data_IF_759777061046
#
_entry.id   IF_759777061046
#
_cell.length_a   1.000
_cell.length_b   1.000
_cell.length_c   1.000
_cell.angle_alpha   90.00
_cell.angle_beta   90.00
_cell.angle_gamma   90.00
#
_symmetry.space_group_name_H-M   'P 1'
#
loop_
_entity.id
_entity.type
_entity.pdbx_description
1 polymer ?
#
# COMPACT_ATOMS: atom_id res chain seq x y z
N UNK A 1 -15.59 -1.82 -11.37
CA UNK A 1 -14.22 -1.30 -9.57
C UNK A 1 -13.31 -0.29 -9.75
N UNK A 2 -13.08 0.28 -8.85
CA UNK A 2 -11.54 1.36 -8.51
C UNK A 2 -10.22 0.70 -9.19
N UNK A 3 -9.53 1.46 -9.78
CA UNK A 3 -8.33 1.06 -10.40
C UNK A 3 -7.37 2.14 -10.19
N UNK A 4 -5.72 1.67 -9.57
CA UNK A 4 -4.79 2.34 -10.03
C UNK A 4 -3.71 2.05 -10.51
N UNK A 5 -2.59 2.28 -10.74
CA UNK A 5 -1.22 2.00 -11.39
C UNK A 5 -0.82 2.18 -10.01
N UNK A 6 0.31 0.99 -9.17
CA UNK A 6 0.83 1.14 -8.12
C UNK A 6 2.09 0.77 -8.20
N UNK A 7 3.62 1.45 -7.86
CA UNK A 7 4.56 0.93 -7.76
C UNK A 7 5.09 1.17 -6.39
N UNK A 8 6.05 0.46 -5.73
CA UNK A 8 6.77 0.49 -4.84
C UNK A 8 8.31 0.37 -4.67
N UNK A 9 8.94 0.23 -3.66
CA UNK A 9 10.07 0.36 -3.45
C UNK A 9 10.92 0.64 -1.76
N UNK A 10 11.79 -0.02 -1.31
CA UNK A 10 12.39 0.65 -0.85
C UNK A 10 12.83 2.00 -0.29
N UNK A 11 13.04 2.22 0.47
CA UNK A 11 13.13 4.07 0.79
C UNK A 11 14.41 4.24 1.91
N UNK A 12 15.80 4.11 1.54
CA UNK A 12 16.50 4.30 1.99
C UNK A 12 17.43 5.56 2.47
N UNK A 13 16.75 6.04 2.32
CA UNK A 13 17.11 7.60 3.03
C UNK A 13 15.24 8.54 2.94
N UNK A 14 14.83 8.20 3.79
CA UNK A 14 13.27 8.31 4.53
C UNK A 14 12.95 9.99 4.26
N UNK A 15 14.00 10.27 4.94
CA UNK A 15 13.76 12.02 5.11
C UNK A 15 13.88 12.75 3.95
N UNK A 16 14.72 12.73 3.44
CA UNK A 16 14.77 13.15 1.87
C UNK A 16 13.73 12.91 1.03
N UNK A 17 13.09 11.15 0.86
CA UNK A 17 12.01 11.28 0.45
C UNK A 17 10.81 12.29 0.24
N UNK A 18 10.41 12.07 2.22
CA UNK A 18 9.65 12.86 2.68
C UNK A 18 9.45 14.10 1.83
N UNK A 19 10.81 14.80 2.74
CA UNK A 19 10.39 15.99 1.49
C UNK A 19 10.27 16.61 0.11
N UNK A 20 11.05 15.79 -0.35
CA UNK A 20 10.92 15.13 -2.07
C UNK A 20 9.29 15.56 -2.52
N UNK A 21 8.18 14.32 -1.91
CA UNK A 21 7.38 14.02 -1.59
C UNK A 21 6.31 15.26 -1.05
N UNK A 22 6.95 16.14 -0.13
CA UNK A 22 6.66 17.46 0.09
C UNK A 22 6.23 18.56 -0.75
N UNK A 23 7.90 18.53 -1.76
CA UNK A 23 7.63 19.75 -2.44
C UNK A 23 6.99 19.35 -3.64
N UNK A 24 6.14 17.93 -4.17
CA UNK A 24 5.67 17.90 -5.05
C UNK A 24 3.64 17.52 -4.28
N UNK A 25 3.81 18.00 -3.16
CA UNK A 25 2.05 17.95 -2.49
C UNK A 25 1.63 18.91 -3.17
N UNK A 26 0.18 18.74 -3.46
CA UNK A 26 -0.31 19.65 -3.23
C UNK A 26 -1.72 20.43 -2.22
N UNK A 27 -1.23 19.39 -1.57
CA UNK A 27 -2.39 19.53 -0.28
C UNK A 27 -1.28 18.82 0.91
N UNK A 28 -2.36 19.92 2.34
CA UNK A 28 -1.45 18.96 3.11
C UNK A 28 -1.05 17.66 3.60
N UNK A 29 0.09 17.24 4.01
CA UNK A 29 -0.11 15.73 4.12
C UNK A 29 -0.98 14.94 5.44
N UNK A 30 -1.26 14.12 5.23
CA UNK A 30 -1.88 13.25 6.48
C UNK A 30 -0.68 12.25 6.59
N UNK A 31 -1.44 11.43 8.12
CA UNK A 31 -0.89 10.70 8.62
C UNK A 31 -1.89 9.83 9.57
N UNK A 32 -1.16 8.60 9.37
CA UNK A 32 -1.69 7.76 9.96
C UNK A 32 -0.90 6.31 10.26
N UNK A 33 -1.44 5.62 11.58
CA UNK A 33 -1.09 4.74 12.37
C UNK A 33 -1.82 3.30 11.89
N UNK A 34 -1.12 2.06 10.77
CA UNK A 34 -2.81 1.88 10.19
C UNK A 34 -1.94 0.15 10.44
N UNK A 35 -3.03 -0.74 11.28
CA UNK A 35 -3.15 -2.28 10.90
C UNK A 35 -3.76 -2.88 9.79
N UNK A 36 -3.08 -3.68 9.03
CA UNK A 36 -3.91 -4.12 8.47
C UNK A 36 -4.02 -5.58 8.52
N UNK A 37 -4.82 -6.62 8.24
CA UNK A 37 -5.18 -7.91 9.14
C UNK A 37 -5.18 -8.83 7.32
N UNK A 38 -4.34 -9.31 6.99
CA UNK A 38 -4.61 -9.97 5.65
C UNK A 38 -5.70 -11.34 6.18
N UNK A 39 -6.14 -11.75 4.90
CA UNK A 39 -6.53 -13.26 5.15
C UNK A 39 -6.15 -14.13 3.32
N UNK A 40 -6.17 -14.95 3.77
CA UNK A 40 -6.19 -16.16 2.44
C UNK A 40 -7.79 -16.29 1.85
N UNK A 41 -7.89 -16.14 0.85
CA UNK A 41 -8.75 -15.95 -0.20
C UNK A 41 -8.71 -16.53 -1.47
N UNK A 42 -9.33 -17.34 -2.19
CA UNK A 42 -8.66 -18.31 -3.73
C UNK A 42 -8.87 -17.39 -4.77
N UNK A 43 -9.22 -16.22 -4.45
CA UNK A 43 -9.03 -15.07 -5.42
C UNK A 43 -8.49 -13.84 -4.91
N UNK A 44 -7.20 -12.84 -5.77
CA UNK A 44 -7.11 -11.97 -5.17
C UNK A 44 -6.47 -11.99 -3.88
N UNK A 45 -6.69 -10.61 -2.81
CA UNK A 45 -6.21 -10.29 -1.43
C UNK A 45 -7.06 -9.72 -0.91
N UNK A 46 -7.58 -9.83 0.29
CA UNK A 46 -8.44 -9.56 1.09
C UNK A 46 -7.90 -8.88 2.67
N UNK A 47 -7.64 -8.09 2.72
CA UNK A 47 -7.52 -6.77 4.54
C UNK A 47 -8.63 -6.39 4.81
N UNK A 48 -8.27 -6.08 6.47
CA UNK A 48 -9.06 -5.09 6.84
C UNK A 48 -8.24 -4.52 7.19
N UNK A 49 -8.27 -2.97 7.02
CA UNK A 49 -7.64 -1.79 7.52
C UNK A 49 -8.05 -1.58 8.91
N UNK A 50 -7.41 -1.34 9.88
CA UNK A 50 -7.62 -0.42 10.71
C UNK A 50 -6.65 0.89 11.22
N UNK A 51 -7.50 2.10 11.83
CA UNK A 51 -6.56 3.03 11.92
C UNK A 51 -6.72 3.99 13.04
N UNK A 52 -5.63 3.73 14.14
CA UNK A 52 -5.56 4.37 15.61
C UNK A 52 -5.92 5.54 16.22
N UNK A 53 -6.14 6.41 15.16
CA UNK A 53 -6.63 7.65 15.22
C UNK A 53 -8.64 8.13 15.46
N UNK A 54 -9.19 6.76 15.08
CA UNK A 54 -10.62 6.83 14.75
C UNK A 54 -11.24 7.06 13.65
N UNK A 55 -10.05 6.99 12.60
CA UNK A 55 -10.80 7.12 10.99
C UNK A 55 -11.19 5.62 10.72
N UNK A 56 -12.17 6.01 10.06
CA UNK A 56 -13.44 4.27 10.04
C UNK A 56 -12.28 3.21 9.61
N UNK A 57 -12.67 2.41 9.76
CA UNK A 57 -12.01 1.06 9.06
C UNK A 57 -12.51 0.66 7.88
N UNK A 58 -11.54 -0.13 7.04
CA UNK A 58 -12.00 -0.86 5.99
C UNK A 58 -11.53 -2.00 5.56
N UNK A 59 -12.96 -2.92 4.81
CA UNK A 59 -12.83 -3.65 4.07
C UNK A 59 -12.03 -3.73 3.01
N UNK A 60 -11.24 -4.42 2.11
CA UNK A 60 -10.53 -3.79 1.33
C UNK A 60 -10.52 -4.88 0.51
N UNK A 61 -10.46 -5.15 -0.63
CA UNK A 61 -10.28 -6.33 -1.94
C UNK A 61 -9.64 -5.91 -2.82
N UNK A 62 -8.86 -6.82 -3.33
CA UNK A 62 -7.83 -6.13 -4.26
C UNK A 62 -7.53 -7.43 -5.40
N UNK A 63 -6.91 -7.12 -6.44
CA UNK A 63 -5.92 -7.92 -7.64
C UNK A 63 -5.25 -6.88 -8.58
N UNK A 64 -4.03 -7.59 -7.89
CA UNK A 64 -2.82 -7.47 -9.25
C UNK A 64 -1.90 -8.21 -9.40
N UNK A 65 -1.05 -7.96 -10.18
CA UNK A 65 -0.11 -8.86 -10.12
C UNK A 65 1.10 -8.65 -9.39
N UNK A 66 1.94 -9.67 -9.14
CA UNK A 66 3.65 -9.65 -8.73
C UNK A 66 4.48 -9.16 -9.65
N UNK A 67 4.78 -8.20 -9.78
CA UNK A 67 5.34 -7.68 -10.60
C UNK A 67 6.08 -6.27 -10.10
N UNK A 68 7.58 -6.28 -10.82
CA UNK A 68 8.76 -5.20 -10.63
C UNK A 68 8.01 -3.75 -11.51
N UNK A 69 7.98 -2.75 -11.12
CA UNK A 69 7.70 -1.25 -11.62
C UNK A 69 6.60 -0.97 -11.49
N UNK A 70 5.55 -0.29 -11.77
CA UNK A 70 4.35 0.41 -12.16
C UNK A 70 2.86 -0.79 -12.74
N UNK A 71 1.84 -1.20 -12.08
CA UNK A 71 1.01 -2.30 -12.03
C UNK A 71 -0.25 -1.75 -11.83
N UNK A 72 -1.04 -2.36 -12.61
CA UNK A 72 -2.51 -1.86 -12.32
C UNK A 72 -2.95 -2.54 -11.02
N UNK A 73 -3.88 -2.22 -10.19
CA UNK A 73 -4.58 -2.91 -8.79
C UNK A 73 -6.24 -2.74 -9.08
N UNK A 74 -6.91 -3.67 -9.30
CA UNK A 74 -8.32 -3.18 -9.09
C UNK A 74 -9.29 -3.19 -7.68
N UNK A 75 -9.50 -2.35 -7.80
CA UNK A 75 -9.78 -2.77 -6.16
C UNK A 75 -11.19 -2.22 -5.59
N UNK A 76 -11.69 -2.70 -4.85
CA UNK A 76 -13.33 -2.32 -3.68
C UNK A 76 -13.21 -2.67 -2.22
N UNK A 77 -13.48 -1.15 -1.96
CA UNK A 77 -13.54 -1.02 -0.35
C UNK A 77 -14.88 -0.57 0.20
N UNK A 78 -15.07 -1.13 1.72
CA UNK A 78 -15.91 -1.47 1.95
C UNK A 78 -15.90 -0.40 3.83
N UNK A 79 -16.73 0.52 3.96
CA UNK A 79 -16.57 0.94 5.18
C UNK A 79 -16.91 -0.63 6.73
N UNK A 80 -16.18 -0.35 7.56
CA UNK A 80 -16.60 -1.12 8.58
C UNK A 80 -16.44 -0.85 9.82
N UNK A 81 -17.75 -0.79 10.37
CA UNK A 81 -18.38 0.01 11.44
C UNK A 81 -17.64 -0.55 13.02
N UNK A 82 -17.69 -1.65 13.07
CA UNK A 82 -17.43 -2.87 14.07
C UNK A 82 -16.02 -4.07 13.62
N UNK A 83 -14.71 -3.16 13.67
CA UNK A 83 -13.58 -3.92 12.93
C UNK A 83 -13.11 -5.01 13.81
N UNK A 84 -13.47 -4.95 14.91
CA UNK A 84 -13.20 -6.16 16.24
C UNK A 84 -14.39 -7.60 16.14
N UNK A 85 -15.42 -7.18 16.03
CA UNK A 85 -16.26 -8.14 15.46
C UNK A 85 -16.05 -8.69 13.94
N UNK A 86 -16.06 -7.91 12.94
CA UNK A 86 -15.29 -8.13 11.46
C UNK A 86 -13.95 -9.37 11.09
N UNK A 87 -13.25 -8.41 12.07
CA UNK A 87 -12.18 -9.30 12.03
C UNK A 87 -12.14 -10.53 12.73
N UNK A 88 -12.90 -10.86 13.98
CA UNK A 88 -13.05 -11.91 14.94
C UNK A 88 -14.16 -13.42 13.80
N UNK A 89 -15.25 -12.52 12.57
CA UNK A 89 -15.54 -13.26 12.22
C UNK A 89 -15.00 -13.69 10.86
N UNK A 90 -14.37 -12.93 10.04
CA UNK A 90 -13.11 -13.53 9.32
C UNK A 90 -12.48 -14.13 9.58
N UNK A 91 -11.55 -14.27 10.95
CA UNK A 91 -10.72 -15.08 11.10
C UNK A 91 -11.04 -16.36 11.85
N UNK A 92 -12.39 -16.25 11.96
CA UNK A 92 -12.70 -17.92 12.15
C UNK A 92 -13.60 -18.68 10.81
N UNK A 93 -13.74 -17.55 9.52
CA UNK A 93 -14.05 -18.32 8.40
C UNK A 93 -12.97 -18.47 7.44
N UNK A 94 -11.75 -17.90 7.32
CA UNK A 94 -10.68 -17.54 6.68
C UNK A 94 -9.57 -18.18 7.55
N UNK A 95 -8.24 -18.29 7.04
CA UNK A 95 -6.69 -18.02 7.83
C UNK A 95 -6.56 -16.97 7.48
N UNK A 96 -6.38 -16.81 8.55
CA UNK A 96 -5.24 -14.82 8.96
C UNK A 96 -3.90 -15.44 8.18
N UNK A 97 -3.53 -14.58 7.75
CA UNK A 97 -2.68 -14.89 6.91
C UNK A 97 -1.49 -13.88 7.22
N UNK A 98 -1.93 -12.90 8.00
CA UNK A 98 -0.50 -12.32 8.65
C UNK A 98 -1.20 -10.86 9.07
N UNK A 99 -0.47 -9.92 9.90
CA UNK A 99 -0.48 -8.94 10.49
C UNK A 99 0.13 -7.64 9.96
N UNK A 100 0.20 -6.70 9.51
CA UNK A 100 0.93 -5.43 8.66
C UNK A 100 0.55 -4.24 9.52
N UNK A 101 1.70 -4.01 10.74
CA UNK A 101 1.84 -2.88 11.02
C UNK A 101 2.29 -1.39 10.61
N UNK A 102 2.38 -0.06 10.57
CA UNK A 102 2.65 0.36 9.93
C UNK A 102 2.79 2.26 10.41
N UNK A 103 3.26 2.94 10.48
CA UNK A 103 3.26 4.32 10.31
C UNK A 103 3.22 5.08 8.80
N UNK A 104 2.39 5.57 8.39
CA UNK A 104 1.91 6.10 6.95
C UNK A 104 1.78 7.60 6.58
N UNK A 105 2.66 8.46 6.14
CA UNK A 105 2.78 9.30 5.27
C UNK A 105 1.97 9.42 4.27
N UNK A 106 0.95 10.52 4.31
CA UNK A 106 0.50 10.69 2.65
C UNK A 106 0.88 11.87 2.04
N UNK A 107 0.81 11.93 0.48
CA UNK A 107 1.06 13.45 0.16
C UNK A 107 0.36 12.81 -1.65
N UNK A 108 -0.58 13.89 -1.55
CA UNK A 108 -1.25 13.99 -2.76
C UNK A 108 -0.83 14.86 -3.88
N UNK A 109 0.03 14.41 -4.89
CA UNK A 109 0.17 15.31 -5.90
C UNK A 109 -0.83 15.58 -7.45
N UNK A 110 -1.53 16.15 -7.53
CA UNK A 110 -2.79 15.87 -8.22
C UNK A 110 -3.31 14.52 -7.68
N UNK A 111 -3.23 13.31 -8.80
CA UNK A 111 -4.25 12.45 -8.62
C UNK A 111 -2.99 11.35 -7.70
N UNK A 112 -1.91 11.26 -7.81
CA UNK A 112 -1.18 10.63 -7.63
C UNK A 112 -0.81 10.87 -5.91
N UNK A 113 -1.08 9.51 -5.36
CA UNK A 113 -0.76 9.35 -3.81
C UNK A 113 0.71 8.83 -3.52
N UNK A 114 1.66 9.23 -2.83
CA UNK A 114 2.72 9.14 -2.55
C UNK A 114 2.74 8.55 -0.71
N UNK A 115 2.83 7.49 -0.77
CA UNK A 115 3.04 7.13 0.59
C UNK A 115 4.14 6.71 1.12
N UNK A 116 4.36 7.06 2.18
CA UNK A 116 5.86 7.05 3.04
C UNK A 116 5.56 6.34 3.94
N UNK A 117 5.96 4.84 4.08
CA UNK A 117 5.72 3.88 5.08
C UNK A 117 6.76 3.42 6.09
N UNK A 118 6.79 3.36 7.18
CA UNK A 118 7.95 2.47 8.03
C UNK A 118 6.91 1.38 8.69
N UNK A 119 7.22 0.28 8.32
CA UNK A 119 6.17 -1.06 8.19
C UNK A 119 7.25 -1.69 9.84
N UNK A 120 6.26 -2.12 10.87
CA UNK A 120 7.14 -2.85 11.41
C UNK A 120 7.37 -4.44 10.87
N UNK A 121 8.77 -4.40 11.53
CA UNK A 121 9.60 -5.57 10.87
C UNK A 121 10.35 -5.42 9.53
N UNK A 122 9.80 -4.84 8.71
CA UNK A 122 10.75 -4.70 7.91
C UNK A 122 10.72 -3.29 7.36
N UNK A 123 11.02 -1.84 8.18
CA UNK A 123 11.81 -1.07 7.86
C UNK A 123 11.08 -0.53 6.78
N UNK A 124 11.81 0.56 5.66
CA UNK A 124 10.80 2.10 4.99
C UNK A 124 11.03 1.98 3.84
N UNK A 125 9.94 2.25 3.47
CA UNK A 125 9.36 1.98 1.89
C UNK A 125 8.65 3.30 1.55
N UNK A 126 8.44 3.12 0.59
CA UNK A 126 7.85 4.51 -0.72
C UNK A 126 7.23 3.94 -1.34
N UNK A 127 5.72 4.25 -1.98
CA UNK A 127 4.74 3.54 -2.75
C UNK A 127 4.24 5.38 -3.39
N UNK A 128 3.70 4.55 -4.49
CA UNK A 128 2.61 5.29 -5.16
C UNK A 128 1.21 4.85 -5.23
N UNK A 129 0.06 5.76 -5.75
CA UNK A 129 -0.69 5.00 -6.15
C UNK A 129 -1.61 6.13 -7.03
N UNK A 130 -1.60 5.81 -8.09
CA UNK A 130 -1.78 6.88 -9.86
C UNK A 130 -3.24 6.63 -9.81
N UNK A 131 -4.36 7.19 -9.16
CA UNK A 131 -5.98 6.78 -9.42
C UNK A 131 -6.34 6.96 -11.07
N UNK A 132 -6.87 5.91 -11.49
CA UNK A 132 -7.39 6.40 -12.33
C UNK A 132 -8.72 6.71 -12.64
N UNK A 133 -9.06 7.58 -13.75
CA UNK A 133 -11.08 7.67 -13.74
C UNK A 133 -11.12 6.66 -14.86
N UNK A 134 -12.53 6.50 -15.32
CA UNK A 134 -13.54 6.08 -15.91
C UNK A 134 -12.47 5.54 -17.58
N UNK A 135 -12.29 7.05 -17.94
CA UNK A 135 -11.60 7.09 -19.29
C UNK A 135 -9.97 7.03 -19.74
N UNK A 136 -9.43 6.88 -18.26
CA UNK A 136 -8.07 7.13 -18.46
C UNK A 136 -7.37 5.50 -19.52
N UNK A 137 -6.38 5.31 -19.25
CA UNK A 137 -5.51 4.24 -20.25
C UNK A 137 -4.75 3.75 -18.65
N UNK A 138 -4.27 2.49 -18.68
CA UNK A 138 -3.34 2.34 -17.68
C UNK A 138 -1.81 2.66 -18.32
N UNK A 139 -1.32 2.83 -19.41
CA UNK A 139 -0.39 3.26 -20.10
C UNK A 139 -0.16 4.61 -19.40
N UNK A 140 -0.73 5.55 -19.81
CA UNK A 140 -0.64 7.13 -19.09
C UNK A 140 -0.47 7.12 -17.39
N UNK A 141 -1.36 6.16 -17.15
CA UNK A 141 -1.16 6.16 -15.63
C UNK A 141 0.50 5.29 -15.25
N UNK A 142 0.70 4.68 -16.14
CA UNK A 142 2.73 4.15 -15.80
C UNK A 142 3.37 5.20 -15.91
N UNK A 143 3.11 5.63 -16.77
CA UNK A 143 4.01 7.12 -17.42
C UNK A 143 3.70 7.60 -16.19
N UNK A 144 2.88 8.41 -16.01
CA UNK A 144 2.80 9.20 -14.56
C UNK A 144 3.46 8.94 -13.24
N UNK A 145 3.13 7.32 -12.64
CA UNK A 145 3.53 6.79 -11.85
C UNK A 145 5.57 6.94 -11.84
N UNK A 146 5.66 6.29 -13.54
CA UNK A 146 7.46 6.88 -13.37
C UNK A 146 8.00 8.01 -13.68
N UNK A 147 7.18 9.10 -14.06
CA UNK A 147 7.69 10.21 -13.85
C UNK A 147 7.45 11.12 -12.44
N UNK A 148 6.60 10.61 -11.55
CA UNK A 148 6.23 10.93 -10.11
C UNK A 148 7.79 10.28 -9.49
N UNK A 149 8.12 9.03 -9.58
CA UNK A 149 9.28 8.34 -9.12
C UNK A 149 10.21 8.31 -9.24
N UNK A 150 10.66 9.31 -10.59
CA UNK A 150 11.92 10.05 -11.25
C UNK A 150 12.03 11.18 -10.67
N UNK A 151 10.81 12.13 -10.48
CA UNK A 151 11.12 13.26 -9.39
C UNK A 151 11.35 12.98 -7.92
N UNK A 152 10.81 11.83 -7.60
CA UNK A 152 11.61 11.61 -5.91
C UNK A 152 12.68 11.48 -5.71
N UNK A 153 13.45 10.56 -7.11
CA UNK A 153 14.64 10.22 -7.14
C UNK A 153 14.73 8.66 -6.18
N UNK A 154 14.14 8.16 -6.43
CA UNK A 154 14.32 6.58 -5.95
C UNK A 154 14.20 5.61 -7.04
N UNK A 155 15.32 4.94 -6.58
CA UNK A 155 16.57 4.02 -7.70
C UNK A 155 15.60 3.01 -8.27
N UNK A 156 15.70 2.56 -9.25
CA UNK A 156 15.32 1.23 -10.05
C UNK A 156 15.33 0.02 -9.26
N UNK A 157 16.73 -0.25 -8.42
CA UNK A 157 17.07 -1.76 -7.83
C UNK A 157 16.56 -1.25 -6.59
N UNK A 158 15.80 -0.52 -6.10
CA UNK A 158 14.89 -0.57 -4.46
C UNK A 158 13.28 -1.30 -4.93
N UNK A 159 13.20 -1.21 -6.22
CA UNK A 159 11.66 -1.49 -6.36
C UNK A 159 11.53 -3.22 -5.59
N UNK A 160 10.05 -3.14 -5.35
CA UNK A 160 9.43 -4.24 -4.93
C UNK A 160 8.09 -4.78 -5.41
N UNK A 161 7.88 -5.92 -5.94
CA UNK A 161 7.20 -6.57 -6.59
C UNK A 161 5.77 -6.99 -5.62
N UNK A 162 6.41 -7.41 -4.64
CA UNK A 162 4.97 -8.24 -3.79
C UNK A 162 4.74 -7.67 -2.24
N UNK A 163 3.59 -7.92 -1.65
CA UNK A 163 2.77 -7.33 -0.99
C UNK A 163 3.70 -7.33 0.65
N UNK A 164 3.79 -6.65 1.33
CA UNK A 164 4.21 -6.60 2.87
C UNK A 164 3.99 -7.60 3.74
N UNK A 165 2.88 -8.07 3.73
CA UNK A 165 2.48 -9.33 4.26
C UNK A 165 3.83 -10.81 4.10
N UNK A 166 3.92 -10.74 2.31
CA UNK A 166 4.04 -11.43 1.71
C UNK A 166 6.22 -11.50 1.94
N UNK A 167 6.43 -10.32 2.56
CA UNK A 167 7.79 -10.21 2.73
C UNK A 167 8.01 -10.28 4.13
N UNK A 168 7.08 -10.09 5.22
CA UNK A 168 6.77 -10.70 6.26
C UNK A 168 7.26 -11.97 6.88
N UNK A 169 6.13 -12.47 5.72
CA UNK A 169 6.28 -14.05 6.03
C UNK A 169 7.38 -15.18 5.32
N UNK A 170 8.09 -14.21 4.25
CA UNK A 170 9.16 -14.96 3.85
C UNK A 170 10.43 -14.94 4.61
N UNK A 171 10.52 -13.89 5.80
CA UNK A 171 11.38 -13.70 6.35
C UNK A 171 11.51 -14.36 7.85
N UNK A 172 10.17 -14.92 7.87
CA UNK A 172 9.79 -15.86 9.21
C UNK A 172 10.20 -17.28 9.09
N UNK A 173 10.29 -17.33 7.60
CA UNK A 173 10.85 -18.98 7.09
C UNK A 173 12.37 -18.96 7.26
N UNK A 174 12.81 -18.11 7.14
CA UNK A 174 14.31 -17.72 7.36
C UNK A 174 14.97 -17.80 8.46
N UNK A 175 14.07 -17.70 9.20
CA UNK A 175 14.53 -17.53 11.20
C UNK A 175 14.16 -18.67 11.41
N UNK A 176 13.27 -19.70 10.96
CA UNK A 176 13.53 -21.07 11.59
C UNK A 176 13.92 -22.02 10.96
N UNK A 177 15.08 -22.13 10.07
CA UNK A 177 15.51 -23.04 9.75
C UNK A 177 17.20 -23.09 9.70
#
# INVERSE_FOLDING_TARGET
MARNIEIKARAREFDRLREQAAKLATEAPLFYRQQDFFYDVPRGRLKLRRFEDGTPAELIFYQRDDRDGPKASYYTRSPVTNPDAMHSLLATALTTRGIVTKERHVYLAGRTRIHLDRVDGLGDFIELEVVLGPDDDEAGGEAEAHDVFAKLGVAQDDLVAVAYVDLLNAGTQHEAA
#
